data_IF_833977031460
#
_entry.id   IF_833977031460
#
_cell.length_a   1.000
_cell.length_b   1.000
_cell.length_c   1.000
_cell.angle_alpha   90.00
_cell.angle_beta   90.00
_cell.angle_gamma   90.00
#
_symmetry.space_group_name_H-M   'P 1'
#
loop_
_entity.id
_entity.type
_entity.pdbx_description
1 polymer ?
#
# COMPACT_ATOMS: atom_id res chain seq x y z
N UNK A 1 13.13 2.36 -3.62
CA UNK A 1 14.69 2.60 -3.40
C UNK A 1 14.65 2.52 -2.38
N UNK A 2 16.38 2.07 -1.71
CA UNK A 2 16.70 2.50 -0.61
C UNK A 2 17.16 1.34 0.25
N UNK A 3 16.82 0.03 -0.27
CA UNK A 3 16.44 -1.22 -0.17
C UNK A 3 17.32 -2.16 -0.36
N UNK A 4 17.78 -3.25 0.21
CA UNK A 4 18.86 -3.99 -0.42
C UNK A 4 17.79 -5.29 -1.34
N UNK A 5 18.31 -5.27 -2.77
CA UNK A 5 17.62 -5.87 -3.53
C UNK A 5 18.04 -7.02 -4.24
N UNK A 6 19.30 -6.42 -4.80
CA UNK A 6 20.06 -7.19 -5.79
C UNK A 6 19.73 -7.38 -6.97
N UNK A 7 20.84 -7.47 -8.12
CA UNK A 7 20.46 -7.22 -9.88
C UNK A 7 19.38 -8.19 -10.11
N UNK A 8 18.49 -8.77 -9.73
CA UNK A 8 17.37 -9.42 -10.10
C UNK A 8 16.26 -8.76 -9.69
N UNK A 9 16.58 -8.12 -8.47
CA UNK A 9 15.27 -7.07 -7.82
C UNK A 9 15.29 -5.39 -8.18
N UNK A 10 16.26 -5.10 -8.98
CA UNK A 10 16.35 -3.87 -9.25
C UNK A 10 15.25 -3.05 -9.70
N UNK A 11 14.57 -3.56 -10.68
CA UNK A 11 13.18 -3.34 -11.45
C UNK A 11 12.37 -4.61 -11.19
N UNK A 12 12.17 -4.81 -10.03
CA UNK A 12 11.32 -5.45 -9.89
C UNK A 12 10.09 -4.81 -9.64
N UNK A 13 8.27 -5.21 -10.24
CA UNK A 13 7.26 -4.52 -10.14
C UNK A 13 7.55 -2.72 -10.32
N UNK A 14 8.40 -2.65 -11.00
CA UNK A 14 9.09 -0.87 -11.17
C UNK A 14 9.20 -0.25 -9.92
N UNK A 15 9.13 -0.61 -9.24
CA UNK A 15 9.57 -0.39 -8.07
C UNK A 15 8.42 0.02 -6.88
N UNK A 16 7.24 -0.36 -7.17
CA UNK A 16 6.03 -0.58 -6.65
C UNK A 16 6.36 -1.75 -5.12
N UNK A 17 7.37 -2.58 -5.25
CA UNK A 17 7.21 -3.58 -4.33
C UNK A 17 8.30 -3.20 -3.58
N UNK A 18 8.04 -2.87 -2.06
CA UNK A 18 9.20 -2.14 -1.23
C UNK A 18 8.93 -3.07 0.14
N UNK A 19 10.39 -3.56 0.77
CA UNK A 19 10.25 -4.11 1.46
C UNK A 19 10.06 -3.34 3.14
N UNK A 20 9.68 -3.37 4.13
CA UNK A 20 8.52 -2.82 5.25
C UNK A 20 8.65 -3.53 6.52
N UNK A 21 8.24 -3.01 7.73
CA UNK A 21 8.29 -3.84 8.83
C UNK A 21 7.00 -3.59 9.07
N UNK A 22 6.73 -4.50 10.29
CA UNK A 22 5.61 -4.28 11.60
C UNK A 22 6.27 -4.33 12.65
N UNK A 23 6.70 -3.59 13.32
CA UNK A 23 6.89 -3.06 14.69
C UNK A 23 6.11 -2.84 15.55
N UNK A 24 6.39 -3.18 16.73
CA UNK A 24 5.95 -3.15 18.19
C UNK A 24 5.82 -1.29 18.40
N UNK A 25 6.93 -0.70 18.14
CA UNK A 25 7.59 0.48 18.71
C UNK A 25 7.50 1.55 17.27
N UNK A 26 7.59 3.25 17.39
CA UNK A 26 8.11 3.55 16.59
C UNK A 26 9.65 3.49 16.44
N UNK A 27 10.74 3.37 17.59
CA UNK A 27 11.64 3.72 17.39
C UNK A 27 11.90 1.98 16.69
N UNK A 28 11.77 0.84 17.26
CA UNK A 28 11.90 -0.17 15.88
C UNK A 28 11.53 -0.15 15.02
N UNK A 29 10.92 0.74 14.30
CA UNK A 29 10.86 1.07 12.95
C UNK A 29 11.89 2.07 12.69
N UNK A 30 12.04 2.66 13.18
CA UNK A 30 13.16 3.98 12.94
C UNK A 30 14.65 3.13 12.27
N UNK A 31 14.77 2.09 13.57
CA UNK A 31 15.96 1.61 13.59
C UNK A 31 15.75 0.71 12.39
N UNK A 32 14.96 0.22 12.46
CA UNK A 32 14.66 -0.81 11.25
C UNK A 32 14.70 -0.12 9.69
N UNK A 33 14.13 0.91 9.57
CA UNK A 33 14.62 1.88 8.80
C UNK A 33 15.71 2.09 7.99
N UNK A 34 17.06 2.59 9.05
CA UNK A 34 17.83 3.02 9.41
C UNK A 34 18.88 1.75 8.94
N UNK A 35 18.42 0.71 8.83
CA UNK A 35 19.35 -0.58 9.11
C UNK A 35 19.69 -1.00 7.65
N UNK A 36 18.06 -1.15 7.14
CA UNK A 36 17.88 -1.48 5.84
C UNK A 36 17.69 -0.84 4.63
N UNK A 37 18.25 0.73 4.88
CA UNK A 37 18.58 1.39 3.95
C UNK A 37 19.96 1.09 3.17
N UNK A 38 20.26 1.31 1.75
CA UNK A 38 21.31 1.17 1.06
C UNK A 38 21.13 2.46 -0.15
N UNK A 39 22.59 2.10 -0.42
CA UNK A 39 22.54 2.83 -2.12
C UNK A 39 23.28 1.74 -2.52
N UNK A 40 22.94 1.35 -3.90
CA UNK A 40 23.08 0.04 -4.99
C UNK A 40 23.72 0.35 -5.84
N UNK A 41 25.00 0.59 -6.48
CA UNK A 41 25.01 1.43 -7.86
C UNK A 41 24.95 1.19 -8.96
N UNK A 42 24.64 -0.39 -9.15
CA UNK A 42 24.26 -0.97 -10.48
C UNK A 42 22.40 -0.65 -10.26
N UNK A 43 21.86 -0.17 -9.35
CA UNK A 43 20.49 -0.06 -9.37
C UNK A 43 19.90 1.48 -10.19
N UNK A 44 18.66 1.21 -10.80
CA UNK A 44 18.56 2.14 -11.94
C UNK A 44 17.85 3.31 -10.69
N UNK A 45 16.83 2.93 -9.68
CA UNK A 45 16.62 3.68 -8.94
C UNK A 45 16.81 3.95 -7.82
N UNK A 46 17.42 5.44 -7.86
CA UNK A 46 18.61 5.77 -6.07
C UNK A 46 17.36 6.60 -5.13
N UNK A 47 17.72 6.36 -3.98
CA UNK A 47 16.38 7.47 -2.81
C UNK A 47 17.73 7.95 -2.19
N UNK A 48 17.36 9.14 -2.12
CA UNK A 48 18.48 9.20 -0.86
C UNK A 48 18.31 8.91 0.45
N UNK A 49 19.76 8.56 1.35
CA UNK A 49 19.62 7.99 2.43
C UNK A 49 19.26 9.32 3.30
N UNK A 50 18.12 8.46 4.54
CA UNK A 50 17.92 9.21 5.41
C UNK A 50 19.17 9.46 6.29
N UNK A 51 18.79 10.60 6.92
CA UNK A 51 20.22 10.60 8.28
C UNK A 51 20.09 9.78 9.22
N UNK A 52 21.17 8.61 9.94
CA UNK A 52 20.89 8.10 10.29
C UNK A 52 21.10 8.51 12.23
N UNK A 53 21.80 9.72 12.22
CA UNK A 53 21.98 9.82 13.19
C UNK A 53 20.38 10.67 13.76
N UNK A 54 19.91 11.24 12.86
CA UNK A 54 18.33 11.51 13.30
C UNK A 54 17.71 10.37 13.59
N UNK A 55 17.94 9.43 13.06
CA UNK A 55 16.92 7.91 13.02
C UNK A 55 17.19 7.34 14.80
N UNK A 56 18.50 7.45 14.55
CA UNK A 56 18.86 6.75 16.04
C UNK A 56 18.63 7.57 17.30
N UNK A 57 18.71 9.11 17.48
CA UNK A 57 18.18 10.07 18.20
C UNK A 57 16.86 10.66 17.91
N UNK A 58 15.80 9.59 17.21
CA UNK A 58 14.52 10.40 17.13
C UNK A 58 13.50 10.77 18.34
N UNK A 59 13.26 12.29 17.27
CA UNK A 59 12.41 12.83 18.61
C UNK A 59 11.16 13.40 18.22
N UNK A 60 10.12 13.97 18.57
CA UNK A 60 8.97 14.34 18.07
C UNK A 60 9.38 15.68 17.09
N UNK A 61 8.43 15.83 16.52
CA UNK A 61 8.05 16.99 15.65
C UNK A 61 9.18 18.40 16.23
N UNK A 62 9.74 19.17 15.70
CA UNK A 62 10.11 20.23 16.19
C UNK A 62 9.11 21.26 16.31
N UNK A 63 8.67 21.55 14.76
CA UNK A 63 7.84 22.31 14.46
C UNK A 63 6.43 21.97 14.48
N UNK A 64 5.10 22.88 13.98
CA UNK A 64 3.83 22.28 14.13
C UNK A 64 3.61 22.25 12.47
N UNK A 65 3.12 20.95 12.36
CA UNK A 65 2.89 20.41 10.87
C UNK A 65 1.55 20.86 10.29
N UNK A 66 1.48 21.10 9.28
CA UNK A 66 0.40 20.98 8.34
C UNK A 66 -0.15 20.14 7.32
N UNK A 67 -1.42 19.41 7.89
CA UNK A 67 -1.88 17.91 7.73
C UNK A 67 -3.19 17.83 7.23
N UNK A 68 -3.22 17.40 5.95
CA UNK A 68 -4.57 17.13 5.20
C UNK A 68 -4.69 16.01 5.50
N UNK A 69 -5.81 15.90 5.88
CA UNK A 69 -7.12 14.23 6.28
C UNK A 69 -8.39 14.36 5.34
N UNK A 70 -8.87 13.07 4.66
CA UNK A 70 -9.47 12.61 4.15
C UNK A 70 -10.08 11.85 5.03
N UNK A 71 -11.55 11.63 5.03
CA UNK A 71 -12.77 10.70 5.00
C UNK A 71 -13.75 10.12 4.11
N UNK A 72 -12.96 10.34 2.81
CA UNK A 72 -13.09 9.72 1.40
C UNK A 72 -12.56 8.36 1.11
N UNK A 73 -13.53 7.68 0.23
CA UNK A 73 -12.77 6.96 -0.11
C UNK A 73 -12.31 6.78 -1.46
N UNK A 74 -10.72 6.21 -1.84
CA UNK A 74 -10.22 6.23 -3.21
C UNK A 74 -10.89 5.66 -3.94
N UNK A 75 -11.93 4.80 -3.80
CA UNK A 75 -12.64 4.01 -4.81
C UNK A 75 -14.01 4.70 -4.60
N UNK A 76 -15.00 4.96 -5.48
CA UNK A 76 -16.40 5.41 -5.05
C UNK A 76 -17.27 4.50 -4.73
N UNK A 77 -17.61 3.37 -5.04
CA UNK A 77 -18.17 2.47 -4.69
C UNK A 77 -17.52 1.38 -3.56
N UNK A 78 -16.51 1.62 -2.98
CA UNK A 78 -16.27 0.93 -1.35
C UNK A 78 -16.46 1.71 -0.49
N UNK A 79 -17.36 1.95 0.33
CA UNK A 79 -17.97 2.54 1.51
C UNK A 79 -16.65 2.35 2.45
N UNK A 80 -16.50 3.25 3.39
CA UNK A 80 -15.85 3.83 4.96
C UNK A 80 -16.50 3.19 5.49
N UNK A 81 -16.40 2.33 6.59
CA UNK A 81 -17.22 1.55 8.36
C UNK A 81 -17.14 3.10 9.09
N UNK A 82 -17.93 3.09 9.86
CA UNK A 82 -17.94 4.07 10.94
C UNK A 82 -16.41 4.21 11.52
N UNK A 83 -15.93 2.88 11.85
CA UNK A 83 -14.66 2.35 12.91
C UNK A 83 -13.36 3.26 11.96
N UNK A 84 -13.38 2.95 10.63
CA UNK A 84 -12.30 3.17 9.62
C UNK A 84 -12.56 5.16 9.90
N UNK A 85 -13.14 5.75 9.81
CA UNK A 85 -13.80 6.79 9.81
C UNK A 85 -13.30 7.61 11.55
N UNK A 86 -13.57 6.90 12.27
CA UNK A 86 -13.56 7.49 13.85
C UNK A 86 -11.95 6.70 14.30
N UNK A 87 -11.31 6.05 13.79
CA UNK A 87 -9.74 6.01 13.67
C UNK A 87 -9.41 7.03 13.05
N UNK A 88 -9.40 7.87 11.88
CA UNK A 88 -8.97 8.95 11.64
C UNK A 88 -9.33 10.44 12.07
N UNK A 89 -11.01 10.67 12.98
CA UNK A 89 -11.56 11.69 13.81
C UNK A 89 -10.97 11.44 15.10
N UNK A 90 -10.29 10.34 15.37
CA UNK A 90 -9.34 10.24 16.77
C UNK A 90 -8.29 10.61 16.72
N UNK A 91 -7.82 10.62 15.51
CA UNK A 91 -6.09 10.90 14.77
C UNK A 91 -6.16 12.58 14.92
N UNK A 92 -7.08 13.22 14.55
CA UNK A 92 -7.19 14.76 14.35
C UNK A 92 -7.61 15.16 15.64
N UNK A 93 -8.12 14.94 16.09
CA UNK A 93 -8.44 15.50 17.57
C UNK A 93 -7.01 15.00 18.55
N UNK A 94 -6.13 14.33 18.22
CA UNK A 94 -5.03 14.36 18.98
C UNK A 94 -3.94 15.15 18.28
N UNK A 95 -3.82 15.26 17.04
CA UNK A 95 -2.83 16.08 16.41
C UNK A 95 -3.62 17.74 16.49
N UNK A 96 -4.90 17.70 16.65
CA UNK A 96 -5.09 19.15 16.61
C UNK A 96 -4.85 19.57 18.51
N UNK A 97 -4.99 18.74 19.12
CA UNK A 97 -4.78 19.14 20.56
C UNK A 97 -3.17 19.27 21.07
N UNK A 98 -2.25 18.68 19.83
CA UNK A 98 -0.84 18.78 20.30
C UNK A 98 -0.63 20.46 18.81
N UNK A 99 -1.76 20.39 18.53
CA UNK A 99 -1.15 22.17 17.94
C UNK A 99 -0.26 22.24 16.47
N UNK A 100 -0.75 20.81 15.68
CA UNK A 100 -0.91 20.91 14.61
C UNK A 100 -1.68 21.81 13.80
N UNK A 101 -2.11 22.45 12.77
CA UNK A 101 -2.86 22.32 11.23
C UNK A 101 -3.72 21.36 10.97
N UNK A 102 -4.54 21.00 10.83
CA UNK A 102 -5.27 19.88 10.23
C UNK A 102 -6.71 19.93 9.37
N UNK A 103 -6.46 19.72 8.17
CA UNK A 103 -7.20 20.54 7.26
C UNK A 103 -7.85 19.14 6.45
N UNK A 104 -9.74 19.05 6.69
CA UNK A 104 -10.44 18.22 5.36
C UNK A 104 -10.45 18.35 4.05
N UNK A 105 -9.96 17.26 3.53
CA UNK A 105 -10.19 17.69 2.07
C UNK A 105 -10.74 16.43 1.29
N UNK A 106 -10.99 16.24 0.44
CA UNK A 106 -11.54 15.43 -0.71
C UNK A 106 -10.41 14.32 -1.23
N UNK A 107 -11.03 13.41 -1.13
CA UNK A 107 -9.96 12.34 -1.53
C UNK A 107 -8.92 12.65 -3.29
N UNK A 108 -7.85 13.20 -3.26
CA UNK A 108 -7.41 13.70 -4.40
C UNK A 108 -7.83 13.08 -5.92
N UNK A 109 -8.38 11.55 -5.75
CA UNK A 109 -8.29 10.80 -6.95
C UNK A 109 -9.43 9.84 -7.07
N UNK A 110 -9.83 9.69 -8.06
CA UNK A 110 -10.55 8.38 -7.99
C UNK A 110 -9.45 6.94 -8.26
N UNK A 111 -9.51 5.95 -8.07
CA UNK A 111 -7.75 5.17 -8.05
C UNK A 111 -8.74 3.64 -8.47
N UNK A 112 -9.90 3.47 -9.33
CA UNK A 112 -10.24 2.47 -9.86
C UNK A 112 -9.43 2.09 -11.05
N UNK A 113 -9.70 2.98 -12.10
CA UNK A 113 -8.56 2.96 -12.83
C UNK A 113 -6.99 2.77 -13.08
N UNK A 114 -6.55 3.17 -11.57
CA UNK A 114 -5.00 2.86 -11.22
C UNK A 114 -4.75 1.23 -10.75
N UNK A 115 -6.34 0.67 -10.09
CA UNK A 115 -6.26 -0.55 -9.17
C UNK A 115 -6.20 -1.46 -11.16
N UNK A 116 -6.48 -0.86 -11.85
CA UNK A 116 -7.10 -2.12 -13.04
C UNK A 116 -5.79 -2.27 -13.76
N UNK A 117 -4.97 -0.86 -13.90
CA UNK A 117 -3.70 -0.93 -14.46
C UNK A 117 -3.11 -1.39 -13.90
N UNK A 118 -3.00 -1.43 -12.67
CA UNK A 118 -1.57 -2.33 -11.95
C UNK A 118 -2.34 -3.98 -12.18
N UNK A 119 -3.70 -4.57 -12.43
CA UNK A 119 -3.85 -5.58 -12.28
C UNK A 119 -3.26 -6.23 -13.97
N UNK A 120 -2.90 -5.00 -14.89
CA UNK A 120 -2.37 -5.67 -16.19
C UNK A 120 -0.97 -5.78 -15.97
N UNK A 121 -0.30 -4.68 -15.56
CA UNK A 121 1.34 -5.21 -14.90
C UNK A 121 1.27 -6.05 -14.43
N UNK A 122 1.03 -6.07 -12.66
CA UNK A 122 1.02 -7.32 -12.51
C UNK A 122 1.14 -9.03 -12.90
N UNK A 123 -0.08 -8.86 -13.89
CA UNK A 123 -0.50 -9.88 -14.61
C UNK A 123 0.90 -10.28 -15.68
N UNK A 124 1.77 -9.54 -15.98
CA UNK A 124 2.71 -9.21 -17.23
C UNK A 124 3.80 -9.92 -16.01
N UNK A 125 4.25 -9.13 -14.85
CA UNK A 125 5.21 -9.15 -14.13
C UNK A 125 5.06 -10.90 -13.50
N UNK A 126 4.38 -11.26 -13.08
CA UNK A 126 3.86 -12.51 -13.13
C UNK A 126 4.10 -13.65 -14.31
N UNK A 127 3.32 -13.05 -15.35
CA UNK A 127 4.13 -13.79 -15.99
C UNK A 127 5.54 -14.20 -16.54
N UNK A 128 6.45 -13.18 -16.37
CA UNK A 128 8.09 -13.15 -16.35
C UNK A 128 8.80 -13.87 -15.58
N UNK A 129 8.04 -13.63 -14.42
CA UNK A 129 8.29 -13.82 -13.21
C UNK A 129 8.58 -15.59 -13.35
N UNK A 130 7.35 -16.46 -13.93
CA UNK A 130 7.20 -18.01 -13.44
C UNK A 130 7.82 -18.38 -14.86
N UNK A 131 8.31 -17.76 -15.85
CA UNK A 131 8.46 -18.47 -16.92
C UNK A 131 10.15 -19.01 -17.20
N UNK A 132 10.75 -18.75 -16.41
CA UNK A 132 12.42 -19.70 -15.89
C UNK A 132 11.83 -20.58 -15.35
N UNK A 133 10.72 -20.60 -14.73
CA UNK A 133 10.34 -21.97 -13.95
C UNK A 133 9.21 -23.21 -14.99
N UNK A 134 8.81 -22.70 -16.16
CA UNK A 134 8.28 -23.33 -17.24
C UNK A 134 9.40 -24.15 -18.10
N UNK A 135 9.97 -23.07 -18.08
CA UNK A 135 11.39 -23.54 -19.58
C UNK A 135 12.78 -24.70 -18.80
N UNK A 136 12.40 -24.00 -17.02
CA UNK A 136 13.40 -24.96 -16.44
C UNK A 136 13.06 -26.31 -16.74
N UNK A 137 11.84 -27.00 -16.32
CA UNK A 137 10.75 -28.18 -16.33
C UNK A 137 10.40 -28.84 -17.41
N UNK A 138 10.34 -27.98 -18.66
CA UNK A 138 10.15 -27.95 -19.80
C UNK A 138 8.22 -28.33 -19.70
N UNK A 139 7.68 -27.52 -19.43
CA UNK A 139 5.96 -27.99 -19.51
C UNK A 139 5.39 -26.42 -18.85
N UNK A 140 4.39 -26.05 -19.43
CA UNK A 140 3.51 -24.59 -18.33
C UNK A 140 3.12 -25.40 -17.09
N UNK A 141 2.88 -24.27 -16.58
CA UNK A 141 2.16 -24.25 -14.89
C UNK A 141 0.63 -24.49 -15.04
N UNK A 142 -0.01 -25.24 -14.72
CA UNK A 142 -1.76 -25.13 -14.26
C UNK A 142 -2.27 -24.85 -13.03
N UNK A 143 -3.39 -24.98 -13.00
CA UNK A 143 -3.86 -24.31 -11.55
C UNK A 143 -3.32 -25.24 -10.12
N UNK A 144 -2.79 -26.60 -10.69
CA UNK A 144 -2.70 -27.47 -9.38
C UNK A 144 -1.14 -27.17 -9.10
N UNK A 145 -0.50 -26.35 -9.96
CA UNK A 145 1.32 -26.12 -9.38
C UNK A 145 1.24 -24.83 -8.29
N UNK A 146 0.05 -23.88 -8.79
CA UNK A 146 0.53 -22.59 -7.83
C UNK A 146 -0.81 -22.22 -7.40
N UNK A 147 -1.11 -21.44 -6.87
CA UNK A 147 -2.45 -20.19 -6.11
C UNK A 147 -3.45 -19.77 -7.67
N UNK A 148 -4.75 -20.00 -7.48
CA UNK A 148 -5.74 -19.53 -8.47
C UNK A 148 -5.38 -18.59 -9.18
N UNK A 149 -5.33 -17.42 -8.18
CA UNK A 149 -5.00 -16.15 -8.93
C UNK A 149 -3.90 -15.64 -9.29
N UNK A 150 -2.69 -16.34 -8.73
CA UNK A 150 -0.98 -16.52 -9.49
C UNK A 150 -1.42 -17.55 -10.94
N UNK A 151 -2.32 -18.36 -10.75
CA UNK A 151 -2.51 -19.21 -12.46
C UNK A 151 -2.75 -18.09 -13.02
N UNK A 152 -4.33 -17.86 -12.34
CA UNK A 152 -5.23 -16.10 -13.44
C UNK A 152 -4.18 -15.40 -14.13
N UNK A 153 -2.85 -14.79 -12.99
CA UNK A 153 -2.26 -13.79 -13.76
C UNK A 153 -1.29 -14.45 -14.56
N UNK A 154 -0.67 -15.33 -14.03
CA UNK A 154 0.22 -15.84 -15.24
C UNK A 154 -0.86 -16.13 -16.72
N UNK A 155 -1.38 -16.71 -16.59
CA UNK A 155 -2.59 -16.98 -18.05
C UNK A 155 -2.80 -15.87 -18.84
N UNK A 156 -2.96 -14.63 -18.02
CA UNK A 156 -3.28 -13.31 -18.12
C UNK A 156 -2.34 -12.50 -19.01
N UNK A 157 -0.92 -12.29 -18.00
CA UNK A 157 0.50 -12.09 -18.22
C UNK A 157 0.99 -12.48 -19.98
N UNK A 158 0.52 -13.52 -20.35
CA UNK A 158 0.82 -14.39 -21.53
C UNK A 158 0.15 -13.68 -23.00
N UNK A 159 -0.60 -13.52 -22.79
CA UNK A 159 -1.67 -12.69 -23.19
C UNK A 159 -1.41 -10.99 -23.18
N UNK A 160 -0.44 -10.36 -22.15
CA UNK A 160 -0.70 -8.94 -22.10
C UNK A 160 0.08 -8.33 -23.39
N UNK A 161 -1.02 -7.14 -24.06
CA UNK A 161 -0.26 -6.12 -24.81
C UNK A 161 1.11 -5.31 -23.87
N UNK A 162 2.30 -5.25 -24.96
CA UNK A 162 3.11 -4.39 -24.58
C UNK A 162 2.97 -2.45 -23.80
N UNK A 163 1.86 -2.45 -24.68
CA UNK A 163 1.28 -1.03 -24.81
C UNK A 163 0.33 -1.02 -23.49
N UNK A 164 -0.22 -1.86 -22.74
CA UNK A 164 -0.67 -1.98 -21.72
C UNK A 164 -0.31 -1.82 -20.50
N UNK A 165 1.16 -2.23 -20.39
CA UNK A 165 2.28 -2.38 -19.75
C UNK A 165 3.27 -0.76 -19.53
N UNK A 166 3.15 -0.16 -20.54
CA UNK A 166 3.48 1.05 -20.76
C UNK A 166 2.01 2.25 -20.35
N UNK A 167 1.16 1.87 -20.43
CA UNK A 167 0.50 2.62 -19.77
C UNK A 167 -0.10 2.46 -18.38
N UNK A 168 0.44 1.34 -18.04
CA UNK A 168 0.31 1.31 -16.43
C UNK A 168 1.31 1.96 -16.11
N UNK A 169 2.57 2.37 -16.04
CA UNK A 169 3.28 3.18 -15.68
C UNK A 169 2.84 5.01 -16.09
N UNK A 170 2.95 5.04 -17.11
CA UNK A 170 2.37 6.45 -17.23
C UNK A 170 1.29 7.07 -16.65
N UNK A 171 0.05 6.14 -15.78
CA UNK A 171 -1.04 6.31 -15.06
C UNK A 171 -0.27 6.69 -13.92
N UNK A 172 0.68 6.02 -13.21
CA UNK A 172 1.60 5.92 -12.00
C UNK A 172 2.06 7.06 -11.88
N UNK A 173 2.75 7.54 -12.72
CA UNK A 173 3.57 8.59 -13.00
C UNK A 173 2.36 9.82 -12.72
N UNK A 174 1.66 10.17 -13.75
CA UNK A 174 0.53 10.87 -13.69
C UNK A 174 -0.42 11.08 -12.12
N UNK A 175 -0.45 9.95 -11.73
CA UNK A 175 -1.16 10.13 -10.53
C UNK A 175 -0.20 10.40 -9.43
N UNK A 176 0.93 10.27 -9.33
CA UNK A 176 2.20 10.80 -8.40
C UNK A 176 1.77 12.52 -8.69
N UNK A 177 2.09 12.71 -9.92
CA UNK A 177 1.92 14.46 -10.14
C UNK A 177 0.67 15.16 -9.52
N UNK A 178 -0.37 14.25 -9.49
CA UNK A 178 -1.72 14.77 -8.90
C UNK A 178 -1.30 15.10 -7.24
N UNK A 179 -1.30 13.72 -7.08
CA UNK A 179 -0.93 14.26 -5.58
C UNK A 179 -0.05 15.00 -5.12
N UNK A 180 1.67 15.18 -5.88
CA UNK A 180 2.30 16.36 -5.68
C UNK A 180 1.70 17.79 -5.83
N UNK A 181 1.02 18.00 -6.94
CA UNK A 181 -0.27 19.25 -7.12
C UNK A 181 -1.30 19.07 -5.58
N UNK A 182 -2.16 18.81 -5.59
CA UNK A 182 -3.26 18.66 -4.75
C UNK A 182 -2.68 18.72 -3.60
N UNK A 183 -1.44 17.66 -2.76
CA UNK A 183 -1.17 17.71 -1.53
C UNK A 183 -0.04 18.11 -1.10
N UNK A 184 1.47 17.62 -1.87
CA UNK A 184 2.72 18.01 -1.09
C UNK A 184 2.84 19.72 -1.65
N UNK A 185 2.25 20.24 -2.46
CA UNK A 185 2.74 21.60 -2.34
C UNK A 185 1.98 22.35 -0.77
N UNK A 186 1.44 22.20 -0.46
CA UNK A 186 0.34 22.78 0.74
C UNK A 186 0.61 22.34 2.39
N UNK A 187 0.43 20.30 2.31
CA UNK A 187 0.67 19.91 3.22
C UNK A 187 2.02 19.14 3.43
N UNK A 188 2.65 19.42 4.46
CA UNK A 188 3.41 18.18 5.17
C UNK A 188 3.36 16.80 5.28
N UNK A 189 1.77 16.25 5.59
CA UNK A 189 1.51 15.13 5.79
C UNK A 189 -0.02 15.29 5.19
N UNK A 190 -0.30 13.87 4.62
CA UNK A 190 -1.87 13.61 4.65
C UNK A 190 -2.13 11.72 5.19
N UNK A 191 -3.56 12.25 6.02
CA UNK A 191 -3.98 11.45 6.77
C UNK A 191 -5.31 11.20 6.48
N UNK A 192 -5.51 9.37 5.86
CA UNK A 192 -6.90 8.59 5.75
C UNK A 192 -6.71 7.32 6.92
N UNK A 193 -8.11 6.73 6.73
CA UNK A 193 -8.04 5.30 7.07
C UNK A 193 -7.04 4.36 6.52
N UNK A 194 -6.29 3.59 7.29
CA UNK A 194 -5.79 2.28 6.41
C UNK A 194 -6.25 1.46 6.38
N UNK A 195 -7.31 0.93 6.17
CA UNK A 195 -8.19 0.22 5.22
C UNK A 195 -9.99 0.96 5.77
N UNK A 196 -10.72 0.06 4.84
CA UNK A 196 -12.05 0.77 4.68
C UNK A 196 -12.95 0.06 6.05
N UNK A 197 -12.38 -1.09 6.88
CA UNK A 197 -13.26 -1.61 7.33
C UNK A 197 -12.32 -2.71 8.06
N UNK A 198 -12.56 -2.93 9.39
CA UNK A 198 -12.06 -4.30 10.30
C UNK A 198 -11.73 -5.59 9.28
N UNK A 199 -10.88 -6.43 9.96
CA UNK A 199 -9.92 -7.35 9.40
C UNK A 199 -11.27 -8.34 8.78
N UNK A 200 -11.22 -9.32 7.64
CA UNK A 200 -12.74 -10.25 7.57
C UNK A 200 -12.34 -11.38 8.20
N UNK A 201 -13.69 -12.42 8.75
CA UNK A 201 -13.39 -13.47 9.60
C UNK A 201 -12.84 -14.22 8.64
N UNK A 202 -11.99 -15.32 9.62
CA UNK A 202 -10.83 -15.91 9.40
C UNK A 202 -11.51 -17.27 8.51
N UNK A 203 -11.44 -17.85 7.37
CA UNK A 203 -12.55 -18.35 6.17
C UNK A 203 -13.30 -18.12 5.58
N UNK A 204 -13.36 -16.50 5.57
CA UNK A 204 -14.33 -15.71 4.96
C UNK A 204 -13.74 -15.93 3.46
N UNK A 205 -14.60 -16.65 2.18
CA UNK A 205 -14.53 -17.13 1.29
C UNK A 205 -14.26 -15.19 0.41
N UNK A 206 -13.30 -15.02 0.00
CA UNK A 206 -12.49 -13.48 -0.96
C UNK A 206 -13.20 -13.98 -2.46
N UNK A 207 -13.48 -15.01 -2.98
CA UNK A 207 -13.76 -15.14 -4.55
C UNK A 207 -15.21 -16.37 -4.39
N UNK A 208 -15.94 -16.38 -4.77
CA UNK A 208 -17.44 -17.43 -5.05
C UNK A 208 -16.93 -18.13 -5.85
N UNK A 209 -17.31 -19.53 -5.59
CA UNK A 209 -17.40 -20.87 -6.39
C UNK A 209 -17.45 -20.61 -7.89
N UNK A 210 -18.32 -19.80 -8.16
CA UNK A 210 -19.01 -19.28 -9.53
C UNK A 210 -17.56 -18.81 -10.48
N UNK A 211 -16.83 -17.82 -9.75
CA UNK A 211 -15.78 -17.00 -10.04
C UNK A 211 -14.85 -18.21 -10.45
N UNK A 212 -14.25 -19.14 -9.20
CA UNK A 212 -13.57 -19.75 -9.43
C UNK A 212 -13.25 -20.94 -10.19
N UNK A 213 -14.37 -21.26 -11.02
CA UNK A 213 -14.94 -21.86 -12.03
C UNK A 213 -14.15 -20.89 -13.29
N UNK A 214 -14.42 -19.84 -13.52
CA UNK A 214 -14.30 -19.50 -14.69
C UNK A 214 -12.88 -18.22 -14.40
N UNK A 215 -12.35 -19.06 -13.53
CA UNK A 215 -10.64 -18.79 -13.48
C UNK A 215 -9.79 -19.81 -13.65
N UNK A 216 -10.17 -21.03 -13.31
CA UNK A 216 -9.81 -22.29 -13.93
C UNK A 216 -10.09 -22.87 -15.65
N UNK A 217 -10.52 -21.79 -16.65
CA UNK A 217 -10.82 -21.67 -17.62
C UNK A 217 -10.27 -20.47 -17.96
N UNK A 218 -10.01 -19.80 -17.82
CA UNK A 218 -9.10 -18.79 -17.54
C UNK A 218 -8.54 -18.55 -18.99
N UNK A 219 -7.64 -19.51 -19.33
CA UNK A 219 -7.02 -19.40 -20.83
C UNK A 219 -7.91 -19.66 -21.92
N UNK A 220 -8.98 -19.88 -21.47
CA UNK A 220 -9.62 -20.03 -23.39
C UNK A 220 -10.10 -18.58 -23.50
N UNK A 221 -10.12 -17.76 -22.89
CA UNK A 221 -10.66 -16.23 -22.95
C UNK A 221 -9.54 -15.37 -23.44
N UNK A 222 -9.63 -13.84 -24.15
CA UNK A 222 -9.02 -12.66 -24.42
C UNK A 222 -8.57 -12.25 -23.41
N UNK A 223 -7.95 -11.41 -23.67
CA UNK A 223 -6.65 -10.64 -22.33
C UNK A 223 -7.99 -9.78 -21.97
N UNK A 224 -8.66 -9.18 -22.38
CA UNK A 224 -9.87 -8.27 -21.97
C UNK A 224 -10.49 -9.05 -20.91
N UNK A 225 -10.98 -10.07 -21.40
CA UNK A 225 -12.53 -10.89 -20.33
C UNK A 225 -11.29 -11.22 -19.42
N UNK A 226 -10.04 -11.95 -19.25
CA UNK A 226 -9.13 -12.55 -17.91
C UNK A 226 -9.15 -11.19 -17.52
N UNK A 227 -8.49 -9.85 -17.48
CA UNK A 227 -8.50 -8.92 -16.68
C UNK A 227 -9.74 -8.75 -16.05
N UNK A 228 -10.91 -8.59 -16.64
CA UNK A 228 -11.79 -8.87 -16.20
C UNK A 228 -12.65 -9.39 -14.95
N UNK A 229 -12.25 -10.58 -15.22
CA UNK A 229 -12.17 -12.09 -14.56
C UNK A 229 -10.97 -11.88 -13.18
N UNK A 230 -10.13 -11.36 -13.43
CA UNK A 230 -8.97 -10.93 -12.36
C UNK A 230 -9.47 -9.91 -11.46
N UNK A 231 -9.74 -8.29 -11.95
CA UNK A 231 -10.69 -7.75 -11.21
C UNK A 231 -11.36 -8.11 -10.44
N UNK A 232 -13.01 -8.61 -10.82
CA UNK A 232 -13.92 -9.25 -10.12
C UNK A 232 -13.54 -10.12 -8.83
N UNK A 233 -11.95 -11.24 -9.07
CA UNK A 233 -11.66 -12.05 -8.17
C UNK A 233 -10.98 -11.26 -6.71
N UNK A 234 -10.44 -9.74 -7.36
CA UNK A 234 -9.44 -8.65 -6.12
C UNK A 234 -10.60 -8.14 -5.98
N UNK A 235 -11.88 -7.97 -6.02
CA UNK A 235 -12.69 -6.86 -5.67
C UNK A 235 -12.63 -6.77 -3.97
N UNK A 236 -13.37 -8.32 -3.52
CA UNK A 236 -13.98 -8.16 -2.16
C UNK A 236 -12.64 -8.15 -1.22
N UNK A 237 -11.06 -8.03 -1.94
CA UNK A 237 -10.00 -7.74 -0.93
C UNK A 237 -10.06 -6.20 -1.10
N UNK A 238 -9.90 -5.75 -2.10
CA UNK A 238 -10.27 -4.21 -2.72
C UNK A 238 -10.92 -3.58 -1.46
N UNK A 239 -12.70 -4.19 -1.67
CA UNK A 239 -13.06 -3.45 -0.29
C UNK A 239 -12.52 -3.89 0.76
N UNK A 240 -11.96 -4.25 1.67
CA UNK A 240 -10.77 -4.45 2.74
C UNK A 240 -10.05 -2.69 2.68
N UNK A 241 -9.47 -3.21 1.64
CA UNK A 241 -7.93 -2.07 1.43
C UNK A 241 -7.85 -1.27 0.40
N UNK A 242 -8.72 -0.47 0.24
CA UNK A 242 -8.90 0.43 -1.27
C UNK A 242 -7.40 1.41 -1.21
N UNK A 243 -6.95 1.76 -0.09
CA UNK A 243 -5.73 2.35 -0.40
C UNK A 243 -4.11 2.20 0.17
N UNK A 244 -3.92 1.25 0.16
CA UNK A 244 -2.70 0.49 0.17
C UNK A 244 -1.86 0.62 -0.94
N UNK A 245 -2.38 0.33 -1.58
CA UNK A 245 -1.76 0.20 -3.41
C UNK A 245 -1.30 1.40 -4.10
N UNK A 246 -1.72 2.89 -3.70
CA UNK A 246 -1.61 4.30 -4.45
C UNK A 246 -0.15 4.44 -4.13
N UNK A 247 0.11 3.81 -2.79
CA UNK A 247 1.58 4.55 -2.16
C UNK A 247 2.40 3.86 -2.55
N UNK A 248 2.27 2.60 -2.95
CA UNK A 248 2.90 1.81 -3.72
C UNK A 248 3.45 2.46 -5.35
N UNK A 249 2.45 2.59 -5.77
CA UNK A 249 2.56 3.00 -7.19
C UNK A 249 2.72 4.25 -7.82
N UNK A 250 2.63 5.18 -6.60
CA UNK A 250 2.69 6.65 -6.74
C UNK A 250 4.43 6.98 -6.23
N UNK A 251 5.02 5.74 -5.36
CA UNK A 251 6.61 5.84 -4.55
C UNK A 251 6.53 7.02 -3.72
N UNK A 252 5.35 7.13 -2.89
CA UNK A 252 5.73 7.75 -1.36
C UNK A 252 5.30 6.80 -0.67
N UNK A 253 6.23 7.35 0.60
CA UNK A 253 6.07 6.63 2.02
C UNK A 253 4.96 6.69 2.85
N UNK A 254 4.28 5.46 3.46
CA UNK A 254 3.05 5.63 3.92
C UNK A 254 3.52 4.83 5.57
N UNK A 255 2.47 5.11 6.86
CA UNK A 255 2.80 4.45 7.76
C UNK A 255 1.80 3.99 8.46
N UNK A 256 1.16 3.10 8.91
CA UNK A 256 0.35 2.66 9.41
C UNK A 256 0.02 3.08 11.12
N UNK A 257 -1.02 3.41 11.53
CA UNK A 257 -0.42 3.98 13.51
C UNK A 257 -1.88 3.52 13.81
N UNK A 258 -2.31 2.14 14.66
CA UNK A 258 -3.23 1.47 15.12
C UNK A 258 -3.35 2.69 16.39
N UNK A 259 -4.85 3.33 16.15
CA UNK A 259 -4.60 4.61 17.36
C UNK A 259 -6.39 4.42 17.47
N UNK A 260 -7.59 2.73 16.72
CA UNK A 260 -8.74 2.98 17.42
C UNK A 260 -8.94 1.19 17.64
N UNK A 261 -10.02 1.35 18.54
CA UNK A 261 -10.60 -0.30 18.51
C UNK A 261 -11.89 -0.25 17.93
N UNK A 262 -12.16 -1.02 16.96
CA UNK A 262 -13.85 -1.18 17.08
C UNK A 262 -14.68 -1.81 18.12
N UNK A 263 -15.45 -0.96 18.41
CA UNK A 263 -16.36 -1.51 19.10
C UNK A 263 -17.21 -2.59 19.62
N UNK A 264 -17.69 -3.02 18.22
CA UNK A 264 -18.63 -4.33 17.98
C UNK A 264 -17.43 -5.48 18.09
N UNK A 265 -16.34 -5.12 17.00
CA UNK A 265 -15.49 -6.93 16.82
C UNK A 265 -14.36 -6.21 18.07
N UNK A 266 -14.31 -5.60 18.56
CA UNK A 266 -12.74 -5.75 19.09
C UNK A 266 -11.75 -5.61 18.67
N UNK A 267 -11.77 -5.03 17.09
CA UNK A 267 -10.67 -5.51 16.08
C UNK A 267 -9.97 -3.79 16.07
N UNK A 268 -8.59 -3.80 16.39
CA UNK A 268 -8.07 -2.68 16.08
C UNK A 268 -8.01 -2.12 14.55
N UNK A 269 -8.32 -0.57 14.21
CA UNK A 269 -8.28 -0.29 13.03
C UNK A 269 -7.48 0.95 13.27
N UNK A 270 -6.40 1.35 12.04
CA UNK A 270 -5.52 2.33 11.71
C UNK A 270 -5.64 3.55 11.32
N UNK A 271 -4.83 4.22 11.23
CA UNK A 271 -5.04 5.45 10.25
C UNK A 271 -3.67 5.35 9.76
N UNK A 272 -3.61 5.84 7.97
CA UNK A 272 -2.55 5.60 7.24
C UNK A 272 -1.89 7.04 7.38
N UNK A 273 -0.54 7.29 7.72
CA UNK A 273 -0.39 8.63 7.49
C UNK A 273 0.64 8.41 5.92
N UNK A 274 0.70 9.67 5.16
CA UNK A 274 1.42 9.44 3.97
C UNK A 274 2.09 10.56 3.64
N UNK A 275 3.23 10.30 2.91
CA UNK A 275 4.18 11.98 2.95
C UNK A 275 4.64 11.75 1.64
N UNK A 276 5.30 12.84 1.63
CA UNK A 276 6.11 13.16 0.22
C UNK A 276 7.18 12.35 -0.16
N UNK A 277 7.78 12.13 -0.96
CA UNK A 277 8.93 10.87 -1.61
C UNK A 277 10.23 12.06 -0.09
N UNK A 278 10.62 11.31 0.25
CA UNK A 278 12.29 11.60 1.29
C UNK A 278 11.35 12.28 2.43
N UNK A 279 9.87 11.86 2.86
CA UNK A 279 9.68 12.34 4.27
C UNK A 279 9.67 11.23 5.41
N UNK A 280 10.21 10.23 5.17
CA UNK A 280 9.99 9.02 6.20
C UNK A 280 11.02 9.60 8.13
N UNK A 281 11.49 10.40 7.86
CA UNK A 281 11.76 11.36 8.98
C UNK A 281 10.82 11.94 9.59
N UNK A 282 9.88 13.00 8.87
CA UNK A 282 8.83 13.55 9.47
C UNK A 282 7.49 12.81 10.12
N UNK A 283 7.59 12.13 8.95
CA UNK A 283 6.50 10.76 9.31
C UNK A 283 6.97 9.84 10.66
N UNK A 284 8.10 9.80 10.87
CA UNK A 284 8.20 9.13 12.48
C UNK A 284 8.71 9.76 13.18
N UNK A 285 8.70 11.16 13.27
CA UNK A 285 9.12 12.11 13.97
C UNK A 285 7.08 12.20 14.77
N UNK A 286 6.11 12.32 13.80
CA UNK A 286 5.13 11.96 14.07
C UNK A 286 4.13 11.01 14.70
N UNK A 287 4.79 9.77 14.02
CA UNK A 287 4.18 8.64 15.13
C UNK A 287 4.65 8.81 16.39
N UNK A 288 6.31 9.15 16.92
CA UNK A 288 6.68 8.91 17.69
C UNK A 288 6.03 10.06 18.94
N UNK A 289 5.31 10.43 18.70
CA UNK A 289 4.23 11.58 19.05
C UNK A 289 3.42 11.29 19.58
N UNK A 290 2.31 10.65 18.66
CA UNK A 290 1.25 9.32 19.09
C UNK A 290 2.18 8.00 19.75
N UNK A 291 2.82 7.60 20.14
CA UNK A 291 3.39 6.67 21.07
C UNK A 291 4.06 7.23 22.08
N UNK A 292 4.38 8.35 22.39
CA UNK A 292 4.97 9.02 23.58
C UNK A 292 4.15 9.56 24.20
N UNK A 293 2.14 9.69 23.78
CA UNK A 293 1.32 10.22 24.34
C UNK A 293 0.02 9.14 24.58
N UNK A 294 0.63 7.93 24.60
CA UNK A 294 0.02 6.57 24.40
C UNK A 294 -1.67 7.32 23.24
N UNK A 295 -1.57 6.83 22.28
CA UNK A 295 -2.30 7.14 21.13
C UNK A 295 -2.04 5.97 20.75
N UNK A 296 -1.16 5.09 20.78
CA UNK A 296 -1.28 3.48 19.69
C UNK A 296 -1.56 2.70 20.58
N UNK A 297 -2.94 2.23 20.17
CA UNK A 297 -3.49 0.80 20.70
C UNK A 297 -2.18 -0.49 20.97
N UNK A 298 -2.07 -1.03 21.23
CA UNK A 298 -1.38 -2.31 21.22
C UNK A 298 -1.68 -3.38 22.30
N UNK A 299 -1.36 -4.78 21.41
CA UNK A 299 -2.37 -5.96 22.40
C UNK A 299 -1.85 -5.65 24.11
N UNK A 300 -2.57 -6.64 24.67
CA UNK A 300 -2.47 -6.13 26.26
C UNK A 300 -1.40 -7.12 26.75
N UNK A 301 -0.90 -8.44 26.26
CA UNK A 301 0.34 -8.37 26.25
C UNK A 301 1.68 -8.03 26.03
N UNK A 302 1.46 -6.57 25.48
CA UNK A 302 2.98 -5.28 25.06
C UNK A 302 2.32 -4.54 26.07
N UNK A 303 1.54 -4.20 27.02
CA UNK A 303 1.11 -3.30 27.39
C UNK A 303 1.76 -3.01 29.25
N UNK A 304 2.72 -4.25 29.70
CA UNK A 304 3.33 -4.44 30.59
C UNK A 304 4.60 -4.27 31.02
#
# INVERSE_FOLDING_TARGET
GGRPQGPNGYRSWQGASVGGALCISVRDTAKFVSEMQTIQEAAPYQAKLLDQEKLSALTEPKKRLKIAFSLGSPIDQIPLSESAKNAVKKAVQFLKKQGHEVVEIDFPINARQLILRYYEMNAAETAAMLEPWEKAHQRALNSDDIELLSYALLEAGKKAPVTSYIQALDEWDQTAAIFDEKIWRDYDLFLTPTTAKTAPKIGEPLISDALKKELYALKNYDFKKQMQLIAAAFERSLEFSPYNFISNLTGQPALSLPVYVDDATHLPMGTQLWGKKNSELTMLELALEFENHHQLILPDYYQN
#
